data_IF_709031000997
#
_entry.id   IF_709031000997
#
_cell.length_a   1.000
_cell.length_b   1.000
_cell.length_c   1.000
_cell.angle_alpha   90.00
_cell.angle_beta   90.00
_cell.angle_gamma   90.00
#
_symmetry.space_group_name_H-M   'P 1'
#
loop_
_entity.id
_entity.type
_entity.pdbx_description
1 polymer ?
#
# COMPACT_ATOMS: atom_id res chain seq x y z
N UNK A 1 -11.71 10.65 2.19
CA UNK A 1 -10.26 10.92 2.53
C UNK A 1 -9.74 9.94 3.66
N UNK A 2 -8.87 9.30 3.11
CA UNK A 2 -8.22 8.09 3.59
C UNK A 2 -6.59 8.40 3.81
N UNK A 3 -6.42 8.42 5.25
CA UNK A 3 -5.42 9.33 5.88
C UNK A 3 -4.29 7.85 6.24
N UNK A 4 -3.31 8.10 6.15
CA UNK A 4 -2.04 7.15 5.86
C UNK A 4 -1.69 7.20 7.40
N UNK A 5 -1.75 6.01 7.76
CA UNK A 5 -1.30 6.17 9.65
C UNK A 5 -0.39 5.18 9.81
N UNK A 6 1.05 6.07 10.03
CA UNK A 6 2.05 5.28 10.59
C UNK A 6 2.47 5.07 11.79
N UNK A 7 3.02 3.79 12.16
CA UNK A 7 3.88 3.44 13.64
C UNK A 7 4.95 3.92 13.86
N UNK A 8 5.93 4.80 12.96
CA UNK A 8 7.15 4.78 13.19
C UNK A 8 7.58 6.43 13.71
N UNK A 9 6.79 7.08 13.92
CA UNK A 9 6.93 8.55 14.13
C UNK A 9 6.24 8.82 15.82
N UNK A 10 5.30 7.60 15.91
CA UNK A 10 4.33 8.20 17.07
C UNK A 10 4.29 6.72 18.17
N UNK A 11 3.98 7.71 19.60
CA UNK A 11 4.36 6.35 20.27
C UNK A 11 2.52 6.50 20.79
N UNK A 12 1.90 5.54 21.33
CA UNK A 12 0.47 5.06 22.16
C UNK A 12 -0.35 6.14 22.03
N UNK A 13 0.17 7.09 22.98
CA UNK A 13 -0.61 8.50 23.28
C UNK A 13 -0.58 9.14 21.89
N UNK A 14 0.17 9.49 21.31
CA UNK A 14 -0.18 10.31 19.64
C UNK A 14 -1.18 9.86 19.34
N UNK A 15 -0.96 8.33 18.78
CA UNK A 15 -1.83 7.65 17.84
C UNK A 15 -3.19 8.02 18.51
N UNK A 16 -3.74 7.75 19.31
CA UNK A 16 -4.47 7.93 20.03
C UNK A 16 -5.34 9.05 20.14
N UNK A 17 -4.86 10.63 20.36
CA UNK A 17 -4.36 11.72 19.71
C UNK A 17 -5.51 11.86 18.32
N UNK A 18 -4.47 11.22 17.50
CA UNK A 18 -4.53 11.70 16.00
C UNK A 18 -5.76 10.73 15.53
N UNK A 19 -6.06 9.92 16.37
CA UNK A 19 -7.47 9.16 15.90
C UNK A 19 -8.88 10.37 16.34
N UNK A 20 -8.63 10.14 17.69
CA UNK A 20 -9.90 11.11 18.23
C UNK A 20 -9.99 12.43 17.14
N UNK A 21 -8.93 13.32 17.04
CA UNK A 21 -8.82 14.32 16.43
C UNK A 21 -9.16 14.04 15.05
N UNK A 22 -8.86 13.11 14.20
CA UNK A 22 -9.12 12.78 12.76
C UNK A 22 -10.33 12.39 12.64
N UNK A 23 -10.92 11.44 13.92
CA UNK A 23 -12.37 11.24 14.33
C UNK A 23 -13.70 12.38 14.18
N UNK A 24 -13.09 13.27 15.14
CA UNK A 24 -14.13 14.57 15.02
C UNK A 24 -13.40 15.41 13.87
N UNK A 25 -13.12 15.29 13.03
CA UNK A 25 -12.74 16.28 11.83
C UNK A 25 -13.77 15.44 10.33
N UNK A 26 -14.64 14.28 11.26
CA UNK A 26 -15.39 13.27 10.57
C UNK A 26 -14.51 12.45 9.80
N UNK A 27 -13.20 11.80 9.76
CA UNK A 27 -12.33 11.19 9.30
C UNK A 27 -12.84 9.56 9.92
N UNK A 28 -13.45 8.49 8.40
CA UNK A 28 -13.67 7.26 9.25
C UNK A 28 -12.76 6.47 8.32
N UNK A 29 -12.05 6.69 7.27
CA UNK A 29 -11.73 5.75 6.23
C UNK A 29 -10.09 5.84 6.73
N UNK A 30 -9.32 4.66 7.36
CA UNK A 30 -7.67 4.65 7.28
C UNK A 30 -6.98 3.74 6.61
N UNK A 31 -5.89 3.73 6.12
CA UNK A 31 -4.75 3.03 5.61
C UNK A 31 -3.34 2.53 7.26
N UNK A 32 -3.07 1.86 7.86
CA UNK A 32 -2.46 1.34 8.84
C UNK A 32 -1.49 0.46 8.26
N UNK A 33 -0.21 1.77 8.64
CA UNK A 33 1.18 0.60 7.95
C UNK A 33 1.95 0.99 8.94
N UNK A 34 2.94 0.21 9.25
CA UNK A 34 4.19 -0.08 10.36
C UNK A 34 5.24 1.18 9.79
N UNK A 35 5.26 1.59 8.54
CA UNK A 35 6.25 2.86 8.21
C UNK A 35 7.58 1.94 8.25
N UNK A 36 8.04 3.02 7.45
CA UNK A 36 9.90 2.22 6.96
C UNK A 36 10.86 2.89 8.10
N UNK A 37 11.84 2.40 8.28
CA UNK A 37 12.93 2.53 9.17
C UNK A 37 13.17 4.44 9.06
N UNK A 38 14.03 5.09 10.15
CA UNK A 38 14.71 6.05 9.14
C UNK A 38 15.34 6.16 8.23
N UNK A 39 15.29 6.72 7.39
CA UNK A 39 16.99 7.14 6.69
C UNK A 39 17.84 6.83 7.71
N UNK A 40 18.92 6.52 6.54
CA UNK A 40 20.24 6.41 7.62
C UNK A 40 21.14 7.98 7.85
N UNK A 41 20.65 8.65 7.11
CA UNK A 41 21.49 9.90 7.42
C UNK A 41 20.61 10.92 8.35
N UNK A 42 19.14 10.39 8.37
CA UNK A 42 18.09 10.82 9.75
C UNK A 42 18.86 10.73 10.64
N UNK A 43 19.19 9.68 11.15
CA UNK A 43 19.26 8.97 12.73
C UNK A 43 20.29 9.44 13.43
N UNK A 44 21.16 10.65 13.27
CA UNK A 44 21.49 11.25 14.67
C UNK A 44 20.41 11.92 14.26
N UNK A 45 19.54 12.62 14.17
CA UNK A 45 18.37 13.60 14.52
C UNK A 45 17.40 12.83 14.87
N UNK A 46 16.50 11.78 14.44
CA UNK A 46 15.38 11.05 14.62
C UNK A 46 15.40 9.89 15.25
N UNK A 47 14.98 9.76 16.29
CA UNK A 47 14.58 8.10 16.59
C UNK A 47 13.57 7.52 16.03
N UNK A 48 13.50 6.14 15.48
CA UNK A 48 12.07 5.54 15.58
C UNK A 48 11.11 5.13 16.82
N UNK A 49 10.21 5.44 16.95
CA UNK A 49 9.06 5.14 18.07
C UNK A 49 8.64 3.91 18.29
N UNK A 50 7.83 3.60 16.83
CA UNK A 50 7.52 2.04 16.56
C UNK A 50 6.64 1.25 18.29
N UNK A 51 6.10 1.72 19.33
CA UNK A 51 5.64 1.43 19.89
C UNK A 51 4.07 0.35 19.55
N UNK A 52 4.02 0.50 18.28
CA UNK A 52 3.30 -0.66 17.60
C UNK A 52 3.90 -1.20 16.49
N UNK A 53 3.61 -1.96 15.78
CA UNK A 53 3.04 -2.24 14.40
C UNK A 53 1.99 -2.27 13.43
N UNK A 54 1.24 -2.33 12.37
CA UNK A 54 1.09 -2.35 11.53
C UNK A 54 -0.24 -3.02 12.54
N UNK A 55 -0.05 -4.57 12.69
CA UNK A 55 -1.00 -5.52 13.39
C UNK A 55 -1.47 -4.81 14.92
N UNK A 56 -0.85 -4.52 15.41
CA UNK A 56 -0.43 -3.97 17.19
C UNK A 56 -1.66 -2.69 16.87
N UNK A 57 -1.46 -1.54 15.81
CA UNK A 57 -2.36 -0.44 15.54
C UNK A 57 -3.64 -0.91 15.36
N UNK A 58 -4.16 -1.98 14.65
CA UNK A 58 -5.20 -2.39 14.15
C UNK A 58 -6.06 -3.19 15.19
N UNK A 59 -5.58 -3.36 15.97
CA UNK A 59 -6.05 -3.76 17.74
C UNK A 59 -6.27 -3.17 18.21
N UNK A 60 -5.62 -2.05 18.76
CA UNK A 60 -6.12 -0.82 19.08
C UNK A 60 -6.77 -0.26 18.60
N UNK A 61 -6.75 -0.03 17.24
CA UNK A 61 -8.13 0.54 16.67
C UNK A 61 -9.78 0.02 16.54
N UNK A 62 -9.27 -1.42 17.14
CA UNK A 62 -10.52 -2.24 16.95
C UNK A 62 -11.03 -1.95 18.53
N UNK A 63 -10.27 -1.76 19.75
CA UNK A 63 -10.52 -1.85 21.31
C UNK A 63 -11.05 -0.52 21.10
N UNK A 64 -10.79 0.57 20.57
CA UNK A 64 -11.29 2.17 20.10
C UNK A 64 -12.40 1.95 19.82
N UNK A 65 -12.95 1.06 18.54
CA UNK A 65 -14.46 1.03 17.82
C UNK A 65 -14.98 0.23 18.97
N UNK A 66 -14.95 -0.52 19.95
CA UNK A 66 -15.64 -0.63 20.67
C UNK A 66 -16.03 0.11 21.72
N UNK A 67 -15.13 0.89 22.53
CA UNK A 67 -15.11 1.68 23.53
C UNK A 67 -15.46 3.28 23.19
N UNK A 68 -14.89 3.59 22.04
CA UNK A 68 -15.03 5.30 22.16
C UNK A 68 -15.44 5.54 20.52
N UNK A 69 -16.01 4.94 19.86
CA UNK A 69 -16.23 5.02 18.44
C UNK A 69 -17.29 3.67 18.01
N UNK A 70 -18.24 3.15 19.09
CA UNK A 70 -19.04 2.61 19.20
C UNK A 70 -20.29 2.63 18.08
N UNK A 71 -20.46 3.86 17.75
CA UNK A 71 -21.72 4.30 17.44
C UNK A 71 -21.64 4.54 16.06
N UNK A 72 -20.54 4.83 15.52
CA UNK A 72 -19.86 5.11 14.29
C UNK A 72 -18.76 4.87 13.68
N UNK A 73 -18.32 4.04 13.73
CA UNK A 73 -16.49 2.83 13.97
C UNK A 73 -15.49 3.33 13.13
N UNK A 74 -14.67 3.58 13.10
CA UNK A 74 -13.50 3.81 11.95
C UNK A 74 -13.52 2.16 11.00
N UNK A 75 -13.16 2.66 10.02
CA UNK A 75 -13.38 1.33 8.77
C UNK A 75 -11.54 1.44 8.34
N UNK A 76 -10.70 0.56 7.99
CA UNK A 76 -9.58 0.62 8.10
C UNK A 76 -8.58 -0.23 7.10
N UNK A 77 -7.89 -0.08 6.42
CA UNK A 77 -6.97 -1.27 5.55
C UNK A 77 -5.94 -1.16 5.70
N UNK A 78 -5.23 -2.32 5.77
CA UNK A 78 -3.60 -2.57 5.63
C UNK A 78 -2.78 -2.59 4.03
N UNK A 79 -0.83 -2.04 4.20
CA UNK A 79 -0.58 -2.07 2.95
C UNK A 79 -0.20 -3.99 2.92
N UNK A 80 -0.02 -4.38 1.26
CA UNK A 80 -0.04 -5.95 1.34
C UNK A 80 1.62 -5.68 0.17
N UNK A 81 2.31 -5.56 0.61
CA UNK A 81 3.47 -6.13 -0.30
C UNK A 81 3.49 -7.85 -1.04
N UNK A 82 3.07 -7.81 -1.96
CA UNK A 82 2.84 -8.70 -2.79
C UNK A 82 4.19 -9.49 -3.13
N UNK A 83 5.02 -8.93 -3.37
CA UNK A 83 6.71 -9.43 -4.35
C UNK A 83 7.34 -9.16 -2.76
N UNK A 84 7.21 -9.90 -1.56
CA UNK A 84 7.78 -10.21 -0.33
C UNK A 84 7.69 -11.39 -0.43
N UNK A 85 7.82 -12.00 1.13
CA UNK A 85 8.61 -13.18 1.10
C UNK A 85 7.29 -14.15 0.53
N UNK A 86 7.53 -15.99 0.98
CA UNK A 86 6.89 -17.03 0.11
C UNK A 86 5.14 -16.18 0.33
N UNK A 87 4.52 -16.51 -0.31
CA UNK A 87 2.66 -16.12 -0.65
C UNK A 87 2.32 -16.40 0.44
N UNK A 88 2.69 -17.77 0.77
CA UNK A 88 2.43 -18.80 2.22
C UNK A 88 2.32 -17.59 3.50
N UNK A 89 3.42 -17.22 3.88
CA UNK A 89 3.68 -16.13 5.01
C UNK A 89 3.23 -14.66 4.33
N UNK A 90 2.92 -14.70 3.51
CA UNK A 90 2.20 -13.27 2.77
C UNK A 90 1.00 -13.41 3.42
N UNK A 91 -0.26 -14.39 2.96
CA UNK A 91 -1.83 -14.88 3.61
C UNK A 91 -1.65 -15.22 4.95
N UNK A 92 -0.84 -15.71 5.51
CA UNK A 92 -0.51 -15.85 7.24
C UNK A 92 -0.58 -14.20 7.60
N UNK A 93 0.40 -13.37 7.36
CA UNK A 93 0.39 -12.15 7.81
C UNK A 93 -1.06 -11.17 7.63
N UNK A 94 -1.85 -11.25 6.22
CA UNK A 94 -2.69 -11.00 5.98
C UNK A 94 -3.62 -11.63 6.89
N UNK A 95 -4.47 -12.38 7.47
CA UNK A 95 -4.69 -13.38 8.06
C UNK A 95 -5.19 -12.90 9.42
N UNK A 96 -3.74 -12.63 10.02
CA UNK A 96 -3.63 -11.80 11.17
C UNK A 96 -4.38 -10.24 11.15
N UNK A 97 -4.16 -9.86 10.05
CA UNK A 97 -4.31 -8.37 9.72
C UNK A 97 -5.61 -8.31 10.11
N UNK A 98 -6.55 -9.22 9.11
CA UNK A 98 -8.13 -9.45 9.65
C UNK A 98 -8.57 -9.70 10.91
N UNK A 99 -7.96 -11.00 11.33
CA UNK A 99 -8.35 -10.53 12.75
C UNK A 99 -8.02 -9.60 13.52
N UNK A 100 -7.47 -8.74 13.22
CA UNK A 100 -6.87 -7.41 14.09
C UNK A 100 -8.43 -6.53 13.44
N UNK A 101 -9.02 -6.54 12.54
CA UNK A 101 -10.27 -5.96 12.14
C UNK A 101 -9.80 -5.19 10.75
N UNK A 102 -9.13 -5.42 9.84
CA UNK A 102 -8.23 -4.84 8.89
C UNK A 102 -9.53 -5.21 7.81
N UNK A 103 -10.33 -4.62 6.66
CA UNK A 103 -11.32 -4.47 5.80
C UNK A 103 -10.91 -4.38 4.67
N UNK A 104 -9.33 -4.32 3.91
CA UNK A 104 -9.00 -4.12 2.66
C UNK A 104 -7.65 -4.26 2.85
N UNK A 105 -7.30 -4.49 1.73
CA UNK A 105 -5.57 -4.11 1.61
C UNK A 105 -5.30 -3.46 0.37
N UNK A 106 -4.45 -2.38 -0.05
CA UNK A 106 -3.85 -2.09 -0.36
C UNK A 106 -2.10 -2.67 -1.08
N UNK A 107 -2.24 -2.82 -2.17
CA UNK A 107 -1.21 -3.64 -2.80
C UNK A 107 -0.04 -2.63 -3.10
N UNK A 108 1.52 -3.09 -2.92
CA UNK A 108 2.34 -2.40 -4.24
C UNK A 108 1.85 -2.11 -5.71
N UNK A 109 2.47 -1.29 -6.23
CA UNK A 109 2.41 -1.12 -7.49
C UNK A 109 2.51 -2.69 -8.60
N UNK A 110 1.40 -3.06 -9.76
CA UNK A 110 1.85 -4.00 -10.58
C UNK A 110 2.46 -3.54 -11.85
N UNK A 111 2.86 -4.55 -11.89
CA UNK A 111 3.06 -4.41 -13.77
C UNK A 111 3.07 -5.26 -14.26
N UNK A 112 2.90 -6.80 -14.22
CA UNK A 112 3.12 -7.86 -15.41
C UNK A 112 1.73 -9.05 -13.93
N UNK A 113 1.50 -9.70 -15.19
CA UNK A 113 0.81 -10.98 -14.87
C UNK A 113 1.35 -12.09 -13.58
N UNK A 114 2.38 -11.45 -13.56
CA UNK A 114 3.01 -12.76 -12.13
C UNK A 114 2.46 -12.28 -11.10
N UNK A 115 2.43 -10.52 -10.83
CA UNK A 115 2.06 -9.96 -9.85
C UNK A 115 0.42 -10.09 -9.54
N UNK A 116 -0.65 -10.26 -10.47
CA UNK A 116 -1.49 -10.75 -10.61
C UNK A 116 -2.10 -11.85 -9.96
N UNK A 117 -1.00 -13.04 -10.85
CA UNK A 117 -1.06 -14.57 -10.22
C UNK A 117 -1.23 -14.46 -8.73
N UNK A 118 -0.65 -13.87 -8.36
CA UNK A 118 0.35 -13.91 -6.60
C UNK A 118 -1.02 -13.17 -5.74
N UNK A 119 -1.32 -11.71 -6.07
CA UNK A 119 -2.87 -11.03 -5.95
C UNK A 119 -3.69 -12.27 -5.71
N UNK A 120 -4.31 -12.97 -7.08
CA UNK A 120 -5.02 -14.09 -7.28
C UNK A 120 -5.12 -15.05 -5.92
N UNK A 121 -4.10 -15.80 -5.49
CA UNK A 121 -3.82 -16.85 -4.83
C UNK A 121 -3.81 -16.08 -3.56
N UNK A 122 -3.24 -14.55 -3.26
CA UNK A 122 -3.76 -14.17 -2.00
C UNK A 122 -5.04 -13.96 -1.92
N UNK A 123 -6.21 -13.62 -2.62
CA UNK A 123 -7.24 -13.80 -2.16
C UNK A 123 -7.93 -14.87 -2.17
N UNK A 124 -7.91 -15.92 -3.22
CA UNK A 124 -8.39 -17.20 -2.87
C UNK A 124 -8.12 -17.75 -1.27
N UNK A 125 -6.57 -17.53 -0.91
CA UNK A 125 -6.54 -18.40 0.12
C UNK A 125 -6.82 -17.63 1.82
N UNK A 126 -7.18 -15.90 1.57
CA UNK A 126 -7.56 -15.19 2.49
C UNK A 126 -9.20 -14.80 2.31
N UNK A 127 -9.62 -14.84 1.27
CA UNK A 127 -10.92 -14.21 0.98
C UNK A 127 -10.92 -12.59 1.38
N UNK A 128 -9.92 -12.39 1.27
CA UNK A 128 -9.66 -10.71 1.53
C UNK A 128 -10.15 -9.32 0.22
N UNK A 129 -10.65 -8.46 0.95
CA UNK A 129 -10.72 -7.21 -0.61
C UNK A 129 -9.94 -7.23 -0.84
N UNK A 130 -8.77 -7.07 -2.16
CA UNK A 130 -7.61 -5.87 -2.19
C UNK A 130 -7.74 -5.02 -3.33
N UNK A 131 -7.56 -3.74 -3.37
CA UNK A 131 -7.47 -3.12 -4.42
C UNK A 131 -5.87 -2.47 -4.67
N UNK A 132 -6.09 -3.50 -6.13
CA UNK A 132 -4.95 -3.46 -7.21
C UNK A 132 -4.10 -1.94 -7.02
N UNK A 133 -2.86 -1.82 -6.47
CA UNK A 133 -1.99 -0.63 -7.16
C UNK A 133 -1.63 -0.14 -8.78
N UNK A 134 -2.36 0.62 -8.74
CA UNK A 134 -1.63 1.20 -10.56
C UNK A 134 -0.95 2.18 -10.41
N UNK A 135 0.33 2.54 -11.04
CA UNK A 135 1.56 3.68 -10.72
C UNK A 135 1.69 4.15 -12.00
N UNK A 136 1.39 4.44 -12.74
CA UNK A 136 1.73 4.80 -14.39
C UNK A 136 3.56 5.29 -13.77
N UNK A 137 4.11 4.80 -14.82
CA UNK A 137 5.67 5.32 -15.11
C UNK A 137 5.70 6.52 -16.34
N UNK A 138 6.47 7.82 -15.91
CA UNK A 138 6.61 8.44 -16.74
C UNK A 138 7.68 8.92 -17.83
N UNK A 139 8.65 8.00 -17.09
CA UNK A 139 10.18 8.15 -17.68
C UNK A 139 10.68 6.87 -18.06
N UNK A 140 11.88 6.47 -18.74
CA UNK A 140 12.43 5.60 -18.66
C UNK A 140 13.66 5.65 -17.25
N UNK A 141 13.95 7.66 -16.91
CA UNK A 141 14.58 7.45 -15.87
C UNK A 141 13.78 7.31 -14.66
N UNK A 142 12.66 7.37 -14.68
CA UNK A 142 11.44 7.19 -13.55
C UNK A 142 11.22 5.53 -13.46
N UNK A 143 10.85 4.99 -14.63
CA UNK A 143 10.78 3.34 -14.63
C UNK A 143 12.40 2.45 -13.85
N UNK A 144 14.07 2.90 -14.04
CA UNK A 144 14.79 2.42 -13.54
C UNK A 144 15.18 2.78 -12.29
N UNK A 145 14.71 3.94 -11.57
CA UNK A 145 14.62 4.49 -10.60
C UNK A 145 13.59 3.48 -9.48
N UNK A 146 12.72 3.22 -9.74
CA UNK A 146 11.40 2.48 -9.28
C UNK A 146 11.68 1.06 -9.27
N UNK A 147 12.64 0.93 -9.97
CA UNK A 147 12.74 -0.71 -10.06
C UNK A 147 13.63 -0.90 -9.36
N UNK A 148 15.19 -0.15 -9.11
CA UNK A 148 16.25 -0.38 -8.44
C UNK A 148 16.51 0.08 -6.85
N UNK A 149 15.84 1.72 -6.82
CA UNK A 149 15.85 2.16 -5.39
C UNK A 149 14.50 1.86 -4.37
N UNK A 150 13.34 1.76 -5.47
CA UNK A 150 11.93 1.62 -4.22
C UNK A 150 12.51 0.00 -4.06
N UNK A 151 12.64 -0.17 -2.74
CA UNK A 151 12.09 -1.97 -2.14
C UNK A 151 10.39 -1.89 -1.98
N UNK A 152 10.69 -3.39 -2.15
CA UNK A 152 8.98 -4.00 -2.30
C UNK A 152 8.23 -3.82 -3.94
N UNK A 153 8.46 -2.81 -4.58
CA UNK A 153 8.21 -2.74 -6.17
C UNK A 153 8.70 -3.91 -7.40
N UNK A 154 8.38 -4.54 -7.98
CA UNK A 154 8.93 -5.12 -8.96
C UNK A 154 8.32 -4.33 -10.41
N UNK A 155 9.18 -4.16 -11.07
CA UNK A 155 9.07 -3.82 -12.46
C UNK A 155 9.93 -4.44 -13.63
N UNK A 156 9.31 -5.09 -14.33
CA UNK A 156 10.16 -6.28 -15.27
C UNK A 156 11.08 -5.23 -15.91
N UNK A 157 12.26 -6.03 -16.74
CA UNK A 157 12.79 -5.62 -17.64
C UNK A 157 11.75 -4.88 -19.48
N UNK A 158 10.81 -5.78 -19.24
CA UNK A 158 10.15 -6.03 -20.44
C UNK A 158 9.33 -4.54 -20.03
N UNK A 159 9.12 -4.03 -19.11
CA UNK A 159 8.34 -2.98 -18.88
C UNK A 159 9.07 -1.20 -18.98
N UNK A 160 10.39 -1.86 -18.21
CA UNK A 160 11.50 -1.09 -18.81
C UNK A 160 11.64 -0.45 -19.99
N UNK A 161 11.77 -1.74 -20.95
CA UNK A 161 11.92 -1.43 -22.64
C UNK A 161 11.04 -0.73 -23.06
N UNK A 162 9.69 -0.94 -22.63
CA UNK A 162 8.87 0.19 -23.37
C UNK A 162 8.91 1.81 -23.26
N UNK A 163 9.46 1.95 -22.26
CA UNK A 163 10.57 3.48 -22.31
C UNK A 163 11.58 3.77 -22.77
N UNK A 164 12.00 3.38 -24.46
CA UNK A 164 13.15 4.11 -25.26
C UNK A 164 13.93 5.39 -24.85
N UNK A 165 15.26 5.02 -24.95
CA UNK A 165 15.67 6.18 -24.66
C UNK A 165 15.40 7.53 -25.69
N UNK A 166 15.54 8.64 -25.42
CA UNK A 166 15.17 9.82 -26.85
C UNK A 166 13.86 9.86 -27.25
N UNK A 167 12.98 8.99 -26.16
CA UNK A 167 11.16 9.19 -26.60
C UNK A 167 10.85 10.16 -26.03
N UNK A 168 9.97 10.72 -26.93
CA UNK A 168 9.10 12.12 -26.42
C UNK A 168 8.20 11.73 -25.29
N UNK A 169 7.88 13.10 -24.35
CA UNK A 169 6.87 12.95 -23.22
C UNK A 169 5.50 12.06 -23.43
N UNK A 170 4.64 12.02 -24.76
CA UNK A 170 3.63 11.47 -25.39
C UNK A 170 3.98 10.62 -25.37
N UNK A 171 5.30 9.73 -26.02
CA UNK A 171 5.77 8.44 -26.08
C UNK A 171 5.23 7.74 -24.87
N UNK A 172 5.95 8.51 -23.86
CA UNK A 172 5.74 7.85 -22.43
C UNK A 172 4.97 7.53 -21.77
N UNK A 173 3.99 8.39 -21.89
CA UNK A 173 2.19 8.64 -21.26
C UNK A 173 1.46 7.94 -22.24
N UNK A 174 1.66 7.73 -23.47
CA UNK A 174 1.10 6.23 -24.12
C UNK A 174 1.29 4.87 -23.71
N UNK A 175 2.96 5.13 -23.01
CA UNK A 175 3.42 3.49 -22.65
C UNK A 175 2.72 3.04 -21.52
N UNK A 176 2.66 4.37 -20.70
CA UNK A 176 1.98 4.44 -19.22
C UNK A 176 0.65 3.91 -19.10
N UNK A 177 -0.34 4.28 -20.14
CA UNK A 177 -1.73 4.30 -20.17
C UNK A 177 -1.72 2.70 -20.62
N UNK A 178 -0.76 2.63 -22.01
CA UNK A 178 -1.07 0.95 -22.36
C UNK A 178 -0.90 -0.24 -21.06
N UNK A 179 0.21 -0.10 -20.62
CA UNK A 179 0.58 -0.74 -19.06
C UNK A 179 -0.66 -1.02 -18.59
N UNK A 180 -1.00 0.13 -18.12
CA UNK A 180 -1.86 0.57 -17.06
C UNK A 180 -3.17 -0.47 -17.26
N UNK A 181 -3.69 -0.13 -18.45
CA UNK A 181 -4.85 -0.66 -19.30
C UNK A 181 -4.63 -1.96 -18.86
N UNK A 182 -3.40 -2.94 -19.43
CA UNK A 182 -3.18 -3.77 -19.44
C UNK A 182 -3.67 -5.11 -18.24
N UNK A 183 -3.07 -4.04 -17.19
CA UNK A 183 -2.98 -4.66 -15.43
C UNK A 183 -4.40 -4.28 -14.81
N UNK A 184 -5.22 -3.43 -15.72
CA UNK A 184 -6.44 -2.95 -15.34
C UNK A 184 -7.40 -4.31 -15.48
N UNK A 185 -6.94 -4.27 -16.90
CA UNK A 185 -8.09 -5.29 -18.09
C UNK A 185 -7.95 -6.78 -17.06
N UNK A 186 -6.13 -7.43 -16.66
CA UNK A 186 -5.97 -8.53 -16.01
C UNK A 186 -6.51 -8.68 -14.99
N UNK A 187 -6.42 -7.60 -14.33
CA UNK A 187 -7.01 -8.06 -12.43
C UNK A 187 -8.25 -7.02 -12.66
N UNK A 188 -9.46 -6.74 -13.42
CA UNK A 188 -10.79 -7.00 -13.57
C UNK A 188 -11.34 -8.27 -12.76
N UNK A 189 -11.04 -8.89 -13.24
CA UNK A 189 -11.45 -10.69 -13.40
C UNK A 189 -11.31 -10.57 -11.71
N UNK A 190 -10.42 -10.32 -10.99
CA UNK A 190 -9.80 -10.71 -9.83
C UNK A 190 -10.24 -9.66 -8.98
N UNK A 191 -10.15 -8.14 -9.20
CA UNK A 191 -10.73 -7.34 -8.23
C UNK A 191 -10.99 -6.57 -8.58
N UNK A 192 -12.25 -6.52 -9.09
CA UNK A 192 -12.87 -5.11 -9.56
C UNK A 192 -12.40 -3.59 -9.08
N UNK A 193 -12.08 -3.87 -8.42
CA UNK A 193 -11.66 -1.89 -7.89
C UNK A 193 -9.87 -1.79 -7.99
N UNK A 194 -9.58 -1.11 -8.03
CA UNK A 194 -8.35 -0.68 -8.32
C UNK A 194 -8.21 0.81 -7.86
N UNK A 195 -6.66 1.17 -7.04
CA UNK A 195 -6.62 2.61 -6.64
C UNK A 195 -5.16 3.15 -7.56
N UNK A 196 -5.53 4.11 -7.82
CA UNK A 196 -3.94 4.97 -8.34
C UNK A 196 -3.20 5.45 -7.19
N UNK A 197 -1.26 4.73 -7.60
CA UNK A 197 -0.67 5.69 -6.65
C UNK A 197 -0.81 6.96 -7.32
N UNK A 198 -1.07 7.96 -6.35
CA UNK A 198 -0.48 10.11 -6.85
C UNK A 198 1.36 9.48 -6.59
N UNK A 199 1.82 10.62 -7.72
CA UNK A 199 3.02 10.90 -7.85
C UNK A 199 3.31 11.17 -6.56
N UNK A 200 4.59 10.84 -6.22
CA UNK A 200 5.23 11.61 -5.23
C UNK A 200 5.85 12.63 -5.84
N UNK A 201 5.74 14.01 -5.83
CA UNK A 201 6.07 15.11 -6.16
C UNK A 201 7.58 15.09 -6.05
N UNK A 202 8.82 15.43 -6.65
CA UNK A 202 9.73 15.62 -6.88
C UNK A 202 9.79 17.40 -5.95
#
# INVERSE_FOLDING_TARGET
VMPHLSCRDKNRIAIRSGLLGSYASGIRNYLFVTGDPVAREDREFTKSVFDFNSIRLMKFAQSMNQEVFKDDTIFYGGALNQNGASPENIAGRMLKKMEAGCRYFLTQPVYDKEGIERLTFLKERTGAKILIGIMPLVSRRNALFIKNEMPGIHVPDEVVAKYKEGASREEFEEAAIEISKQIIEMGFEYSPVSYTHLRAHE
#
